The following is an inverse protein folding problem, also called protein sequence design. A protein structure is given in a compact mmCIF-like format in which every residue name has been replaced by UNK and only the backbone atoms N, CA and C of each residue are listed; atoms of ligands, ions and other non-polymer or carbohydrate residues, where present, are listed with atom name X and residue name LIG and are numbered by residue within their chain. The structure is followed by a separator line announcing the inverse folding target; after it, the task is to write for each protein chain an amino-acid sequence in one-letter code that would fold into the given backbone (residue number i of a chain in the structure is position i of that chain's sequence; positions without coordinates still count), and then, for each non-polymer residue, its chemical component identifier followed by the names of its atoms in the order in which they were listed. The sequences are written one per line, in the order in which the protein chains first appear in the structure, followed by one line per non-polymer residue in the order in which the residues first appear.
data_IF_780442785163
#
_entry.id   IF_780442785163
#
_cell.length_a   1.000
_cell.length_b   1.000
_cell.length_c   1.000
_cell.angle_alpha   90.00
_cell.angle_beta   90.00
_cell.angle_gamma   90.00
#
_symmetry.space_group_name_H-M   'P 1'
#
loop_
_entity.id
_entity.type
_entity.pdbx_description
1 polymer ?
#
# COMPACT_ATOMS: atom_id res chain seq x y z
N UNK A 1 4.35 -0.72 -10.13
CA UNK A 1 4.28 -1.26 -8.65
C UNK A 1 2.79 -1.37 -8.60
N UNK A 2 2.41 0.35 -7.82
CA UNK A 2 1.13 0.62 -8.11
C UNK A 2 -0.64 0.07 -8.93
N UNK A 3 -0.11 0.21 -9.88
CA UNK A 3 -0.67 -0.36 -11.12
C UNK A 3 -1.46 -1.89 -10.73
N UNK A 4 0.06 -2.68 -10.65
CA UNK A 4 0.30 -3.93 -10.30
C UNK A 4 -0.91 -4.33 -9.07
N UNK A 5 -1.05 -3.71 -8.05
CA UNK A 5 -1.67 -3.13 -6.73
C UNK A 5 -3.15 -3.43 -7.08
N UNK A 6 -3.51 -2.61 -7.95
CA UNK A 6 -4.79 -2.11 -8.69
C UNK A 6 -5.39 -3.09 -9.22
N UNK A 7 -4.95 -4.03 -10.46
CA UNK A 7 -5.39 -4.98 -11.13
C UNK A 7 -5.45 -6.34 -9.49
N UNK A 8 -4.36 -6.15 -8.91
CA UNK A 8 -4.39 -7.76 -8.41
C UNK A 8 -5.43 -7.60 -7.11
N UNK A 9 -5.43 -6.64 -6.27
CA UNK A 9 -6.30 -6.32 -5.24
C UNK A 9 -7.51 -5.44 -5.27
N UNK A 10 -8.16 -4.81 -6.51
CA UNK A 10 -9.16 -4.45 -6.63
C UNK A 10 -10.16 -5.17 -6.81
N UNK A 11 -10.15 -6.67 -7.18
CA UNK A 11 -11.45 -7.80 -7.13
C UNK A 11 -11.98 -7.60 -8.33
N UNK A 12 -11.89 -6.08 -8.95
CA UNK A 12 -13.25 -5.85 -10.22
C UNK A 12 -12.81 -6.73 -11.33
N UNK A 13 -13.64 -7.83 -11.59
CA UNK A 13 -14.27 -9.13 -12.54
C UNK A 13 -14.69 -7.49 -13.97
N UNK A 14 -14.18 -7.93 -14.90
CA UNK A 14 -14.90 -6.62 -16.43
C UNK A 14 -14.86 -7.99 -17.13
N UNK A 15 -14.61 -8.89 -17.49
CA UNK A 15 -15.64 -9.85 -18.53
C UNK A 15 -15.27 -11.35 -17.49
N UNK A 16 -16.12 -12.35 -18.42
CA UNK A 16 -15.46 -13.75 -18.93
C UNK A 16 -15.30 -14.34 -19.24
N UNK A 17 -13.93 -14.83 -19.82
CA UNK A 17 -13.80 -15.60 -21.06
C UNK A 17 -14.29 -17.06 -20.79
N UNK A 18 -14.87 -17.07 -22.29
CA UNK A 18 -15.39 -18.61 -21.98
C UNK A 18 -14.96 -19.65 -23.16
N UNK A 19 -14.77 -20.00 -22.99
CA UNK A 19 -14.37 -21.61 -24.15
C UNK A 19 -15.67 -22.23 -24.57
N UNK A 20 -15.31 -22.44 -25.56
CA UNK A 20 -16.72 -23.64 -26.00
C UNK A 20 -16.65 -25.08 -25.38
N UNK A 21 -18.35 -25.36 -24.59
CA UNK A 21 -18.10 -26.32 -24.12
C UNK A 21 -17.29 -26.75 -23.09
N UNK A 22 -16.52 -25.36 -22.53
CA UNK A 22 -15.45 -25.38 -20.87
C UNK A 22 -16.04 -24.47 -20.36
N UNK A 23 -15.31 -24.73 -19.11
CA UNK A 23 -15.07 -24.11 -17.69
C UNK A 23 -15.09 -22.68 -18.19
N UNK A 24 -15.20 -21.66 -17.61
CA UNK A 24 -14.89 -20.39 -17.91
C UNK A 24 -13.95 -19.94 -16.80
N UNK A 25 -13.79 -18.76 -16.90
CA UNK A 25 -12.29 -18.05 -16.45
C UNK A 25 -12.78 -16.71 -16.17
N UNK A 26 -12.76 -15.99 -15.40
CA UNK A 26 -13.17 -14.27 -15.30
C UNK A 26 -11.66 -13.50 -15.56
N UNK A 27 -11.60 -13.03 -16.04
CA UNK A 27 -10.91 -11.68 -16.61
C UNK A 27 -10.72 -10.47 -15.34
N UNK A 28 -9.54 -9.66 -14.43
CA UNK A 28 -8.74 -10.26 -14.63
C UNK A 28 -8.01 -11.63 -14.05
N UNK A 29 -7.43 -12.88 -14.68
CA UNK A 29 -7.27 -14.07 -14.33
C UNK A 29 -6.04 -13.83 -12.55
N UNK A 30 -5.55 -13.24 -12.69
CA UNK A 30 -4.57 -12.65 -11.35
C UNK A 30 -5.14 -11.27 -10.77
N UNK A 31 -6.69 -12.13 -10.53
CA UNK A 31 -7.16 -10.77 -8.81
C UNK A 31 -7.46 -11.54 -7.61
N UNK A 32 -7.55 -10.55 -6.48
CA UNK A 32 -7.15 -10.97 -4.88
C UNK A 32 -8.84 -10.25 -5.10
N UNK A 33 -9.78 -11.68 -4.57
CA UNK A 33 -11.12 -10.75 -4.10
C UNK A 33 -11.10 -11.23 -3.16
N UNK A 34 -10.33 -11.50 -2.42
CA UNK A 34 -10.72 -11.58 -0.98
C UNK A 34 -10.64 -10.53 0.01
N UNK A 35 -10.97 -10.24 0.91
CA UNK A 35 -10.82 -9.20 2.27
C UNK A 35 -9.41 -9.01 2.29
N UNK A 36 -8.72 -7.95 2.38
CA UNK A 36 -7.29 -7.75 2.88
C UNK A 36 -7.28 -6.60 3.33
N UNK A 37 -5.98 -6.14 4.00
CA UNK A 37 -5.61 -5.64 5.21
C UNK A 37 -4.12 -4.96 4.51
N UNK A 38 -3.66 -3.83 4.66
CA UNK A 38 -2.63 -3.01 4.42
C UNK A 38 -2.21 -2.69 5.94
N UNK A 39 -0.53 -3.30 6.52
CA UNK A 39 0.38 -2.75 7.57
C UNK A 39 1.12 -1.67 7.16
N UNK A 40 1.24 -0.87 7.93
CA UNK A 40 2.25 0.19 7.64
C UNK A 40 2.84 0.70 8.63
N UNK A 41 4.14 1.40 8.62
CA UNK A 41 4.97 2.26 9.67
C UNK A 41 5.64 3.48 9.27
N UNK A 42 5.89 4.35 10.36
CA UNK A 42 6.60 5.50 10.19
C UNK A 42 8.13 5.24 9.24
N UNK A 43 8.51 4.19 9.16
CA UNK A 43 9.50 3.85 8.42
C UNK A 43 9.07 3.84 6.95
N UNK A 44 8.39 3.54 6.39
CA UNK A 44 7.91 3.65 5.01
C UNK A 44 8.24 5.57 4.18
N UNK A 45 8.62 4.95 3.01
CA UNK A 45 8.70 5.99 1.86
C UNK A 45 8.94 5.97 0.71
N UNK A 46 8.84 7.07 0.00
CA UNK A 46 8.45 6.80 -1.62
C UNK A 46 7.58 5.62 -2.06
N UNK A 47 7.76 4.64 -2.47
CA UNK A 47 6.84 4.14 -3.23
C UNK A 47 6.21 2.77 -1.90
N UNK A 48 6.84 3.16 -0.56
CA UNK A 48 5.82 2.72 0.69
C UNK A 48 5.04 3.89 1.14
N UNK A 49 5.26 4.64 0.62
CA UNK A 49 3.91 6.01 0.26
C UNK A 49 3.04 5.72 -0.22
N UNK A 50 3.41 5.76 -1.50
CA UNK A 50 2.28 5.59 -2.55
C UNK A 50 1.48 4.58 -2.51
N UNK A 51 2.01 3.49 -2.48
CA UNK A 51 1.40 1.92 -2.26
C UNK A 51 0.34 1.93 -1.36
N UNK A 52 0.60 2.64 -0.30
CA UNK A 52 -1.07 2.19 0.48
C UNK A 52 -1.75 3.42 0.42
N UNK A 53 -1.37 4.63 -0.02
CA UNK A 53 -2.23 6.09 -0.29
C UNK A 53 -3.28 5.06 -1.75
N UNK A 54 -2.25 4.93 -2.71
CA UNK A 54 -3.07 4.08 -3.64
C UNK A 54 -4.85 2.80 -3.14
N UNK A 55 -4.17 2.05 -2.03
CA UNK A 55 -5.04 0.55 -1.58
C UNK A 55 -6.19 1.50 -0.60
N UNK A 56 -5.97 2.77 -0.22
CA UNK A 56 -6.87 3.12 0.41
C UNK A 56 -8.01 4.12 -0.78
N UNK A 57 -6.87 4.77 -1.03
CA UNK A 57 -7.70 5.62 -2.34
C UNK A 57 -8.89 5.34 -3.06
N UNK A 58 -8.42 3.65 -3.90
CA UNK A 58 -9.25 2.53 -4.20
C UNK A 58 -10.15 1.88 -3.37
N UNK A 59 -10.11 2.42 -2.05
CA UNK A 59 -11.35 1.16 -1.20
C UNK A 59 -10.94 -0.24 -0.94
N UNK A 60 -9.73 -0.57 -1.19
CA UNK A 60 -9.65 -1.91 -1.48
C UNK A 60 -9.87 -2.54 0.22
N UNK A 61 -9.04 -1.92 0.86
CA UNK A 61 -9.11 -2.07 2.23
C UNK A 61 -8.53 -1.60 3.54
N UNK A 62 -8.34 -1.60 4.63
CA UNK A 62 -8.03 -0.49 5.77
C UNK A 62 -6.66 -0.90 5.77
N UNK A 63 -6.06 0.56 6.38
CA UNK A 63 -4.87 0.22 6.47
C UNK A 63 -4.54 0.21 8.04
N UNK A 64 -3.29 -0.08 8.52
CA UNK A 64 -3.15 -0.60 10.03
C UNK A 64 -1.55 -0.01 10.08
N UNK A 65 -1.87 0.13 11.36
CA UNK A 65 0.25 0.83 11.68
C UNK A 65 -0.07 2.32 12.28
N UNK A 66 1.34 2.62 11.52
CA UNK A 66 1.44 3.97 12.08
C UNK A 66 1.47 5.21 10.71
N UNK A 67 1.14 6.20 10.92
CA UNK A 67 1.78 6.92 9.37
C UNK A 67 2.97 7.31 8.77
N UNK A 68 2.43 7.12 7.91
CA UNK A 68 3.69 7.02 6.82
C UNK A 68 3.98 8.70 6.33
N UNK A 69 5.18 9.32 6.52
CA UNK A 69 5.20 10.40 6.27
C UNK A 69 5.39 10.69 4.56
N UNK A 70 5.15 11.84 4.34
CA UNK A 70 5.07 12.50 2.78
C UNK A 70 6.34 12.70 1.99
N UNK A 71 6.71 11.38 1.44
CA UNK A 71 7.91 11.30 0.89
C UNK A 71 7.17 10.55 -0.48
N UNK A 72 7.15 11.30 -1.39
CA UNK A 72 6.53 10.48 -2.65
C UNK A 72 6.98 11.36 -3.42
N UNK A 73 8.21 11.69 -4.39
CA UNK A 73 8.74 12.09 -5.14
C UNK A 73 9.62 11.09 -5.30
N UNK A 74 9.71 10.87 -6.99
CA UNK A 74 10.67 10.14 -7.50
C UNK A 74 12.42 10.85 -8.04
N UNK A 75 13.56 10.56 -7.26
CA UNK A 75 14.77 11.31 -7.62
C UNK A 75 15.40 10.25 -8.58
N UNK A 76 16.20 11.27 -9.30
CA UNK A 76 17.83 11.12 -10.39
C UNK A 76 18.63 10.69 -8.80
N UNK A 77 19.59 9.80 -8.87
CA UNK A 77 20.66 9.34 -8.57
C UNK A 77 21.84 9.85 -9.13
N UNK A 78 22.67 10.80 -8.58
CA UNK A 78 23.97 11.48 -9.04
C UNK A 78 25.05 10.88 -8.09
N UNK A 79 25.99 10.48 -8.67
CA UNK A 79 27.14 10.08 -7.79
C UNK A 79 27.86 11.12 -7.59
N UNK A 80 28.42 11.93 -6.68
CA UNK A 80 29.75 12.59 -6.44
C UNK A 80 30.80 12.64 -7.15
N UNK A 81 32.24 13.27 -7.03
CA UNK A 81 33.27 13.36 -7.32
C UNK A 81 33.99 12.69 -6.32
N UNK A 82 33.51 12.10 -4.68
CA UNK A 82 33.87 10.98 -3.93
C UNK A 82 32.76 9.47 -4.38
N UNK A 83 33.06 9.02 -4.83
CA UNK A 83 31.97 8.29 -5.50
C UNK A 83 31.72 7.15 -4.18
N UNK A 84 31.68 7.25 -2.98
CA UNK A 84 31.17 6.75 -1.30
C UNK A 84 29.97 7.65 -1.60
N UNK A 85 29.62 9.19 -2.13
CA UNK A 85 28.86 9.90 -1.96
C UNK A 85 27.72 9.55 -3.08
N UNK A 86 26.24 9.70 -2.93
CA UNK A 86 25.12 9.98 -3.91
C UNK A 86 24.50 10.38 -3.31
N UNK A 87 23.72 11.10 -3.87
CA UNK A 87 22.80 12.61 -4.32
C UNK A 87 21.73 11.53 -4.74
N UNK A 88 20.55 12.25 -4.21
CA UNK A 88 19.16 12.35 -4.55
C UNK A 88 18.47 13.57 -5.04
N UNK A 89 18.28 13.49 -6.95
CA UNK A 89 17.78 15.33 -7.20
C UNK A 89 16.08 14.42 -7.22
N UNK A 90 15.42 15.39 -6.63
CA UNK A 90 13.78 15.26 -7.04
C UNK A 90 13.73 15.92 -8.48
N UNK A 91 13.05 14.74 -9.11
CA UNK A 91 12.54 14.81 -10.78
C UNK A 91 10.84 14.62 -11.08
N UNK A 92 10.27 14.10 -10.26
CA UNK A 92 8.91 13.62 -10.72
C UNK A 92 8.38 13.52 -9.27
N UNK A 93 7.21 14.55 -8.86
CA UNK A 93 6.40 14.54 -8.50
C UNK A 93 5.21 13.96 -8.65
N UNK A 94 4.24 13.14 -7.98
CA UNK A 94 2.65 12.72 -7.98
C UNK A 94 1.74 13.82 -7.23
N UNK A 95 0.87 13.89 -8.62
CA UNK A 95 -0.28 15.16 -8.34
C UNK A 95 -1.33 14.43 -8.51
N UNK A 96 -2.28 15.08 -7.34
CA UNK A 96 -3.70 14.75 -6.93
C UNK A 96 -4.73 15.07 -8.19
N UNK A 97 -6.03 14.56 -8.24
CA UNK A 97 -6.71 15.21 -9.13
C UNK A 97 -7.01 16.97 -8.66
N UNK A 98 -7.12 16.96 -7.44
CA UNK A 98 -7.29 18.41 -7.15
C UNK A 98 -6.03 19.41 -7.38
N UNK A 99 -5.07 18.85 -8.03
CA UNK A 99 -3.67 19.62 -7.97
C UNK A 99 -2.74 19.98 -6.94
N UNK A 100 -2.93 19.12 -6.43
CA UNK A 100 -1.82 19.31 -5.02
C UNK A 100 -1.01 17.99 -5.12
N UNK A 101 -0.18 17.69 -4.17
CA UNK A 101 1.37 16.51 -4.55
C UNK A 101 1.24 15.71 -3.28
N UNK A 102 1.71 14.56 -3.37
CA UNK A 102 1.64 13.67 -2.22
C UNK A 102 3.04 13.76 -1.24
N UNK A 103 3.73 14.22 -2.17
CA UNK A 103 5.04 14.94 -1.09
C UNK A 103 4.52 16.19 -0.19
N UNK A 104 4.89 15.62 1.09
CA UNK A 104 4.70 16.75 2.49
C UNK A 104 3.56 16.07 2.94
N UNK A 105 2.73 14.96 2.16
CA UNK A 105 1.42 14.62 2.80
C UNK A 105 1.50 13.42 3.43
N UNK A 106 1.32 13.54 5.16
CA UNK A 106 1.51 12.51 5.72
C UNK A 106 -0.22 11.67 5.14
N UNK A 107 -0.16 10.48 5.43
CA UNK A 107 -1.07 9.08 5.25
C UNK A 107 -1.20 8.84 6.90
N UNK A 108 -2.50 8.74 6.75
CA UNK A 108 -3.00 8.33 8.21
C UNK A 108 -3.79 7.24 7.75
N UNK A 109 -3.10 5.89 9.07
CA UNK A 109 -3.66 4.75 9.00
C UNK A 109 -5.29 4.92 9.14
N UNK A 110 -5.85 3.80 8.72
CA UNK A 110 -7.47 3.65 9.88
C UNK A 110 -7.65 3.08 11.08
N UNK A 111 -6.93 2.58 11.31
CA UNK A 111 -6.78 2.11 12.57
C UNK A 111 -4.94 2.45 13.19
N UNK A 112 -4.62 3.49 14.08
CA UNK A 112 -3.59 3.56 14.49
C UNK A 112 -3.08 2.25 15.75
N UNK A 113 -1.86 2.14 15.67
CA UNK A 113 -1.50 1.02 16.67
C UNK A 113 0.57 1.14 16.41
N UNK A 114 0.52 1.86 17.56
CA UNK A 114 2.03 1.94 17.90
C UNK A 114 3.13 1.06 18.14
N UNK A 115 4.17 0.84 17.61
CA UNK A 115 5.18 -0.06 18.15
C UNK A 115 5.60 0.13 19.36
N UNK A 116 5.47 -0.47 20.17
CA UNK A 116 6.16 -0.65 21.54
C UNK A 116 7.39 -1.24 21.55
N UNK A 117 8.70 -0.71 21.54
CA UNK A 117 10.08 -1.51 21.72
C UNK A 117 9.94 -2.64 22.81
N UNK A 118 9.25 -2.86 23.89
CA UNK A 118 9.20 -4.31 24.63
C UNK A 118 8.59 -5.74 23.69
N UNK A 119 7.66 -4.98 22.90
CA UNK A 119 6.46 -5.66 22.16
C UNK A 119 7.79 -6.50 21.33
N UNK A 120 8.63 -5.42 20.23
CA UNK A 120 9.35 -6.50 19.47
C UNK A 120 10.38 -7.07 20.20
N UNK A 121 11.09 -6.98 21.38
CA UNK A 121 11.78 -7.87 22.10
C UNK A 121 11.51 -9.02 22.51
N UNK A 122 10.48 -9.23 22.84
CA UNK A 122 9.68 -10.32 22.91
C UNK A 122 8.96 -11.00 22.03
N UNK A 123 9.34 -10.82 20.90
CA UNK A 123 8.84 -11.12 18.97
C UNK A 123 7.47 -10.94 19.38
N UNK A 124 6.38 -10.03 19.92
CA UNK A 124 5.13 -10.03 20.16
C UNK A 124 4.77 -8.87 18.93
N UNK A 125 3.48 -9.21 17.62
CA UNK A 125 3.39 -7.96 16.79
C UNK A 125 2.24 -7.75 16.99
N UNK A 126 2.46 -6.41 17.69
CA UNK A 126 0.70 -5.55 18.16
C UNK A 126 -0.01 -5.54 16.82
N UNK A 127 0.84 -4.86 15.95
CA UNK A 127 0.39 -4.20 14.91
C UNK A 127 -0.50 -5.19 13.92
N UNK A 128 0.64 -6.08 13.67
CA UNK A 128 -0.07 -7.73 12.69
C UNK A 128 -1.26 -8.10 13.40
N UNK A 129 -1.43 -8.48 15.15
CA UNK A 129 -2.00 -8.71 15.50
C UNK A 129 -3.56 -7.69 15.68
N UNK A 130 -3.47 -6.51 15.46
CA UNK A 130 -4.62 -5.76 15.33
C UNK A 130 -4.81 -5.73 14.18
N UNK A 131 -4.42 -6.00 13.20
CA UNK A 131 -4.71 -5.88 11.21
C UNK A 131 -5.73 -7.41 11.17
N UNK A 132 -5.32 -8.55 11.81
CA UNK A 132 -6.24 -9.47 11.45
C UNK A 132 -7.23 -9.48 12.79
N UNK A 133 -7.31 -9.00 13.83
CA UNK A 133 -8.42 -8.24 14.62
C UNK A 133 -9.78 -7.70 13.23
N UNK A 134 -8.99 -6.65 13.43
CA UNK A 134 -9.67 -5.37 11.85
C UNK A 134 -10.49 -6.53 10.75
N UNK A 135 -9.18 -7.21 10.26
CA UNK A 135 -10.07 -8.28 8.94
C UNK A 135 -11.13 -8.74 9.15
N UNK A 136 -11.06 -9.49 10.66
CA UNK A 136 -11.95 -10.40 10.88
C UNK A 136 -13.18 -10.04 11.39
N UNK A 137 -13.14 -8.73 12.23
CA UNK A 137 -14.63 -7.73 12.15
C UNK A 137 -14.84 -7.23 10.85
N UNK A 138 -14.14 -7.17 9.93
CA UNK A 138 -14.69 -6.80 8.56
C UNK A 138 -15.65 -7.91 7.99
N UNK A 139 -14.73 -8.81 7.56
CA UNK A 139 -15.52 -10.41 7.48
C UNK A 139 -16.60 -10.79 7.74
N UNK A 140 -17.01 -10.73 9.57
CA UNK A 140 -18.39 -11.32 9.89
C UNK A 140 -19.45 -10.14 9.97
N UNK A 141 -18.91 -9.26 9.62
CA UNK A 141 -19.72 -7.98 9.39
C UNK A 141 -20.73 -8.11 7.80
N UNK A 142 -20.37 -8.48 6.84
CA UNK A 142 -21.04 -8.96 5.89
C UNK A 142 -21.57 -10.26 5.56
#
# INVERSE_FOLDING_TARGET
MHEDIEVLFSGTKYLTQVARGKASCDMPSRRWNKPSIMVMCEACYSNAHGTPWVYKHMGIGKLVGMPVPGTMTSVNWVTMQDDSLVFGIPVIGYQLEDGSYLENKQLEPDVLVPVNPADMISGEDAQLHKAVQVLLQDIDSK
#
